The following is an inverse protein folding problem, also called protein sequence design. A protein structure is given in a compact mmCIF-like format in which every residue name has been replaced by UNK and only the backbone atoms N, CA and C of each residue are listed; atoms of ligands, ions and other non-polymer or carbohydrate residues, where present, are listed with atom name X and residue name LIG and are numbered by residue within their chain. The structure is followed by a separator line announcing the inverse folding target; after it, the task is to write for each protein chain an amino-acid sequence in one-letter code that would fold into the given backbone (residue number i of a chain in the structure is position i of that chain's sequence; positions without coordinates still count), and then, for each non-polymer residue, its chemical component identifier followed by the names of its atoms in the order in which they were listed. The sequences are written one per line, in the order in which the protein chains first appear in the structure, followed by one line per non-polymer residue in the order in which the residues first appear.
data_IF_850839553292
#
_entry.id   IF_850839553292
#
_cell.length_a   1.000
_cell.length_b   1.000
_cell.length_c   1.000
_cell.angle_alpha   90.00
_cell.angle_beta   90.00
_cell.angle_gamma   90.00
#
_symmetry.space_group_name_H-M   'P 1'
#
loop_
_entity.id
_entity.type
_entity.pdbx_description
1 polymer ?
#
# COMPACT_ATOMS: atom_id res chain seq x y z
N UNK A 1 -2.35 7.99 7.24
CA UNK A 1 -1.45 8.23 6.22
C UNK A 1 -0.04 8.83 6.80
N UNK A 2 1.11 8.51 6.20
CA UNK A 2 2.38 9.39 6.61
C UNK A 2 2.22 10.47 5.61
N UNK A 3 1.70 11.53 6.23
CA UNK A 3 1.99 12.53 5.66
C UNK A 3 3.20 12.83 6.69
N UNK A 4 3.43 14.51 5.67
CA UNK A 4 4.71 14.86 5.65
C UNK A 4 4.50 14.83 7.71
N UNK A 5 3.69 15.58 8.41
CA UNK A 5 4.29 15.61 9.68
C UNK A 5 4.56 14.19 10.29
N UNK A 6 3.81 13.17 10.07
CA UNK A 6 4.12 11.97 10.78
C UNK A 6 5.30 10.74 9.58
N UNK A 7 5.56 11.69 8.76
CA UNK A 7 6.76 10.71 8.19
C UNK A 7 8.08 11.08 9.07
N UNK A 8 8.65 11.72 9.65
CA UNK A 8 9.39 12.01 10.65
C UNK A 8 9.70 11.09 11.71
N UNK A 9 8.58 11.01 12.19
CA UNK A 9 7.98 10.15 13.46
C UNK A 9 8.03 8.40 12.96
N UNK A 10 7.12 8.04 12.08
CA UNK A 10 7.80 6.77 11.55
C UNK A 10 8.72 6.51 10.73
N UNK A 11 9.70 7.09 10.26
CA UNK A 11 11.40 7.08 9.80
C UNK A 11 11.97 6.95 10.68
N UNK A 12 11.41 7.44 12.44
CA UNK A 12 12.47 7.26 13.40
C UNK A 12 12.19 5.62 14.24
N UNK A 13 11.04 4.84 14.14
CA UNK A 13 10.79 3.90 14.18
C UNK A 13 10.79 2.88 13.13
N UNK A 14 10.75 3.19 12.12
CA UNK A 14 10.61 2.22 11.33
C UNK A 14 12.25 2.02 10.35
N UNK A 15 13.04 3.14 10.38
CA UNK A 15 14.25 3.39 9.62
C UNK A 15 14.16 3.46 8.79
N UNK A 16 15.51 3.62 7.43
CA UNK A 16 15.80 3.73 6.46
C UNK A 16 15.49 2.74 5.13
N UNK A 17 16.39 1.47 5.64
CA UNK A 17 16.04 0.05 5.30
C UNK A 17 16.45 -0.62 6.18
N UNK A 18 16.64 -1.55 5.84
CA UNK A 18 16.68 -3.21 6.64
C UNK A 18 16.93 -4.22 5.63
N UNK A 19 17.65 -5.89 6.25
CA UNK A 19 18.31 -6.49 5.51
C UNK A 19 17.52 -7.27 5.08
N UNK A 20 17.67 -8.07 3.96
CA UNK A 20 16.26 -9.09 3.05
C UNK A 20 16.58 -9.85 4.20
N UNK A 21 15.51 -10.28 4.39
CA UNK A 21 15.29 -11.58 5.55
C UNK A 21 15.60 -13.03 5.54
N UNK A 22 15.44 -13.27 3.95
CA UNK A 22 16.14 -14.57 3.45
C UNK A 22 17.48 -14.81 3.44
N UNK A 23 18.20 -13.68 3.27
CA UNK A 23 19.60 -13.59 3.09
C UNK A 23 20.50 -13.05 4.06
N UNK A 24 19.87 -12.08 5.49
CA UNK A 24 20.03 -12.55 6.43
C UNK A 24 19.99 -14.03 6.98
N UNK A 25 19.29 -15.22 6.92
CA UNK A 25 18.89 -16.05 8.20
C UNK A 25 20.32 -17.55 7.24
N UNK A 26 20.38 -16.80 6.20
CA UNK A 26 21.54 -18.20 5.06
C UNK A 26 23.28 -17.75 6.06
N UNK A 27 23.20 -19.55 6.51
CA UNK A 27 24.82 -19.59 6.88
C UNK A 27 25.77 -19.27 5.89
N UNK A 28 26.27 -18.01 6.09
CA UNK A 28 27.71 -17.73 4.79
C UNK A 28 29.18 -17.76 5.08
N UNK A 29 30.51 -17.57 4.92
CA UNK A 29 31.54 -17.49 5.45
C UNK A 29 31.73 -16.20 5.96
N UNK A 30 31.22 -15.35 4.83
CA UNK A 30 31.35 -13.72 4.96
C UNK A 30 30.07 -13.41 5.12
N UNK A 31 29.34 -13.48 6.20
CA UNK A 31 27.82 -13.43 6.22
C UNK A 31 27.60 -11.62 6.33
N UNK A 32 28.70 -10.92 6.97
CA UNK A 32 28.29 -9.50 7.04
C UNK A 32 28.75 -8.96 5.41
N UNK A 33 29.07 -9.51 4.49
CA UNK A 33 29.85 -8.74 2.88
C UNK A 33 28.09 -9.40 2.26
N UNK A 34 27.47 -10.35 2.48
CA UNK A 34 26.54 -11.19 1.63
C UNK A 34 24.99 -10.35 2.19
N UNK A 35 24.88 -10.29 3.24
CA UNK A 35 23.67 -9.01 3.54
C UNK A 35 23.58 -8.13 2.83
N UNK A 36 22.00 -8.22 1.90
CA UNK A 36 21.73 -7.13 0.99
C UNK A 36 20.80 -6.31 2.30
N UNK A 37 20.67 -4.95 1.58
CA UNK A 37 20.27 -3.93 1.84
C UNK A 37 19.03 -3.77 1.47
N UNK A 38 17.90 -3.46 1.34
CA UNK A 38 16.47 -3.19 1.42
C UNK A 38 15.91 -1.72 1.66
N UNK A 39 15.94 -0.76 0.46
CA UNK A 39 15.59 0.42 0.97
C UNK A 39 14.31 0.58 1.32
N UNK A 40 13.76 1.58 2.11
CA UNK A 40 12.28 1.83 2.66
C UNK A 40 12.04 3.32 2.18
N UNK A 41 11.14 3.77 1.14
CA UNK A 41 11.05 5.00 0.85
C UNK A 41 9.86 5.59 1.15
N UNK A 42 9.69 6.86 2.07
CA UNK A 42 8.21 7.11 3.00
C UNK A 42 7.78 8.30 1.70
N UNK A 43 6.47 7.92 1.20
CA UNK A 43 5.88 8.78 -0.17
C UNK A 43 4.69 9.38 0.59
N UNK A 44 4.66 10.93 0.96
CA UNK A 44 3.63 11.51 1.39
C UNK A 44 2.91 11.93 0.39
N UNK A 45 1.34 12.03 0.55
CA UNK A 45 0.40 12.45 -0.36
C UNK A 45 1.00 14.19 -0.60
N UNK A 46 0.60 14.29 -2.14
CA UNK A 46 0.75 15.79 -2.42
C UNK A 46 -0.33 16.13 -1.68
N UNK A 47 0.65 17.55 -1.63
CA UNK A 47 -0.44 18.96 -0.91
C UNK A 47 -1.62 19.27 -1.66
N UNK A 48 -1.51 19.12 -2.85
CA UNK A 48 -2.98 19.35 -3.88
C UNK A 48 -4.37 18.22 -3.31
N UNK A 49 -3.91 17.13 -3.11
CA UNK A 49 -4.64 16.07 -3.09
C UNK A 49 -5.12 15.79 -1.63
N UNK A 50 -4.18 16.51 -0.44
CA UNK A 50 -4.73 16.63 1.09
C UNK A 50 -5.83 16.94 1.33
N UNK A 51 -6.32 16.46 2.18
CA UNK A 51 -7.87 16.78 2.42
C UNK A 51 -9.09 16.49 1.02
N UNK A 52 -8.80 16.30 0.09
CA UNK A 52 -9.05 16.25 -0.91
C UNK A 52 -9.70 14.54 -1.43
N UNK A 53 -8.25 13.72 -1.50
CA UNK A 53 -8.55 12.28 -2.14
C UNK A 53 -7.86 11.33 -1.36
N UNK A 54 -7.94 12.09 0.05
CA UNK A 54 -6.49 11.93 1.27
C UNK A 54 -7.53 10.24 1.73
N UNK A 55 -7.69 9.42 1.04
CA UNK A 55 -8.61 8.29 1.42
C UNK A 55 -7.24 7.25 1.46
N UNK A 56 -7.46 5.89 2.55
CA UNK A 56 -6.35 4.95 2.39
C UNK A 56 -5.93 4.01 1.26
N UNK A 57 -6.58 4.05 0.00
CA UNK A 57 -6.42 3.03 -1.22
C UNK A 57 -6.14 4.29 -2.04
N UNK A 58 -6.24 5.98 -2.16
CA UNK A 58 -5.39 6.58 -2.65
C UNK A 58 -3.51 6.74 -2.23
N UNK A 59 -3.95 6.60 -0.90
CA UNK A 59 -2.31 6.26 -0.91
C UNK A 59 -1.54 5.09 -1.14
N UNK A 60 -2.07 4.24 -1.30
CA UNK A 60 -1.78 3.17 -2.13
C UNK A 60 -1.33 3.30 -4.07
N UNK A 61 -2.65 3.95 -4.04
CA UNK A 61 -2.00 4.73 -5.83
C UNK A 61 -0.77 5.99 -6.05
N UNK A 62 -1.36 6.77 -4.94
CA UNK A 62 0.01 7.53 -5.05
C UNK A 62 0.97 7.12 -4.94
N UNK A 63 1.10 6.27 -3.84
CA UNK A 63 2.66 5.48 -3.70
C UNK A 63 3.49 4.60 -5.29
N UNK A 64 2.86 4.31 -5.71
CA UNK A 64 2.24 3.53 -7.06
C UNK A 64 3.22 4.41 -7.95
N UNK A 65 2.25 5.25 -8.10
CA UNK A 65 2.78 6.44 -8.82
C UNK A 65 4.33 7.46 -8.51
N UNK A 66 4.20 7.35 -7.45
CA UNK A 66 5.82 8.01 -7.26
C UNK A 66 6.74 7.36 -7.68
N UNK A 67 6.47 5.60 -7.13
CA UNK A 67 7.93 4.62 -7.64
C UNK A 67 8.20 4.88 -9.15
N UNK A 68 7.00 4.48 -9.80
CA UNK A 68 7.03 4.73 -11.39
C UNK A 68 7.71 5.56 -12.11
N UNK A 69 6.97 7.20 -11.24
CA UNK A 69 7.91 8.03 -11.49
C UNK A 69 9.25 8.11 -11.26
N UNK A 70 9.49 8.17 -10.22
CA UNK A 70 11.44 8.08 -9.54
C UNK A 70 11.77 6.93 -10.69
N UNK A 71 11.22 5.78 -10.74
CA UNK A 71 12.14 4.47 -11.88
C UNK A 71 12.14 4.99 -13.37
N UNK A 72 10.79 5.83 -13.79
CA UNK A 72 11.02 6.07 -15.29
C UNK A 72 12.21 7.56 -15.33
N UNK A 73 12.12 8.58 -14.74
CA UNK A 73 12.91 9.45 -14.44
C UNK A 73 14.87 9.15 -14.54
N UNK A 74 14.64 7.64 -13.75
CA UNK A 74 16.21 6.59 -13.59
C UNK A 74 16.40 6.64 -14.95
N UNK A 75 15.71 5.46 -15.29
CA UNK A 75 15.64 4.86 -16.63
C UNK A 75 14.54 3.76 -17.17
N UNK A 76 14.24 3.78 -18.07
CA UNK A 76 13.15 2.67 -18.66
C UNK A 76 13.10 1.59 -18.48
N UNK A 77 14.53 0.55 -18.20
CA UNK A 77 14.80 -0.72 -17.17
C UNK A 77 14.52 -0.59 -16.34
N UNK A 78 14.33 0.28 -15.11
CA UNK A 78 14.01 -0.12 -13.94
C UNK A 78 12.14 0.40 -13.47
N UNK A 79 11.47 0.45 -14.54
CA UNK A 79 9.97 0.74 -14.56
C UNK A 79 9.58 -0.61 -13.71
N UNK A 80 8.89 -0.56 -12.60
CA UNK A 80 8.29 -1.73 -11.93
C UNK A 80 7.28 -1.84 -12.77
N UNK A 81 6.94 -3.05 -13.13
CA UNK A 81 5.58 -3.83 -13.86
C UNK A 81 4.67 -4.37 -13.09
N UNK A 82 5.28 -4.55 -11.95
CA UNK A 82 3.89 -5.28 -10.80
C UNK A 82 4.40 -4.76 -9.94
N UNK A 83 3.21 -4.16 -8.80
CA UNK A 83 3.07 -4.17 -7.24
C UNK A 83 2.63 -5.12 -6.30
N UNK A 84 3.18 -4.97 -5.46
CA UNK A 84 2.61 -5.62 -4.16
C UNK A 84 2.30 -4.58 -3.25
N UNK A 85 1.15 -4.78 -2.98
CA UNK A 85 0.46 -4.17 -1.70
C UNK A 85 0.19 -4.44 -0.73
N UNK A 86 0.42 -4.16 0.37
CA UNK A 86 0.37 -5.34 1.70
C UNK A 86 -0.10 -3.84 3.33
N UNK A 87 -0.87 -4.38 3.56
CA UNK A 87 -1.56 -3.09 4.73
C UNK A 87 -1.08 -3.70 6.32
N UNK A 88 -0.35 -2.74 7.01
CA UNK A 88 0.11 -2.69 8.10
C UNK A 88 -0.79 -2.88 9.58
N UNK A 89 -2.61 -2.69 9.04
CA UNK A 89 -3.29 -3.17 10.04
C UNK A 89 -4.04 -4.33 9.37
N UNK A 90 -3.49 -4.86 8.20
CA UNK A 90 -4.30 -6.64 8.24
C UNK A 90 -3.11 -7.57 8.64
N UNK A 91 -3.65 -7.81 9.83
CA UNK A 91 -2.50 -9.23 10.49
C UNK A 91 -3.05 -10.80 9.94
N UNK A 92 -1.84 -11.29 9.73
CA UNK A 92 -2.16 -12.46 8.94
C UNK A 92 -0.40 -12.92 9.01
N UNK A 93 -0.21 -14.32 8.92
CA UNK A 93 0.71 -15.18 9.12
C UNK A 93 1.92 -14.28 7.52
N UNK A 94 2.79 -14.10 8.01
CA UNK A 94 3.84 -13.19 7.42
C UNK A 94 4.61 -14.73 6.63
N UNK A 95 5.02 -15.48 7.51
CA UNK A 95 5.77 -16.85 6.63
C UNK A 95 5.32 -17.23 5.52
N UNK A 96 3.85 -17.60 5.93
CA UNK A 96 3.16 -18.17 4.57
C UNK A 96 3.49 -17.52 3.45
N UNK A 97 3.44 -16.12 3.44
CA UNK A 97 3.44 -15.52 1.96
C UNK A 97 4.82 -15.70 0.97
N UNK A 98 5.40 -16.53 2.12
CA UNK A 98 7.14 -16.76 1.17
C UNK A 98 7.07 -18.04 0.44
N UNK A 99 5.89 -19.12 0.70
CA UNK A 99 5.63 -20.08 0.06
C UNK A 99 4.93 -19.66 -1.51
N UNK A 100 4.19 -18.18 -1.19
CA UNK A 100 3.52 -17.92 -2.58
C UNK A 100 4.26 -16.99 -3.68
N UNK A 101 5.67 -16.68 -2.80
CA UNK A 101 7.19 -15.94 -3.57
C UNK A 101 6.38 -16.09 -5.16
N UNK A 102 6.67 -17.30 -5.91
CA UNK A 102 6.21 -17.45 -7.24
C UNK A 102 4.93 -17.14 -8.19
N UNK A 103 3.83 -17.15 -7.53
CA UNK A 103 2.28 -16.39 -7.71
C UNK A 103 2.92 -14.78 -7.06
N UNK A 104 3.25 -14.44 -6.54
CA UNK A 104 3.24 -13.03 -5.99
C UNK A 104 4.39 -12.11 -7.58
N UNK A 105 5.21 -13.07 -7.70
CA UNK A 105 5.59 -11.97 -8.93
C UNK A 105 5.48 -12.58 -9.96
N UNK A 106 4.42 -13.45 -10.42
CA UNK A 106 4.02 -13.46 -11.81
C UNK A 106 3.88 -12.46 -12.46
N UNK A 107 4.19 -12.41 -13.49
CA UNK A 107 3.94 -11.17 -14.87
C UNK A 107 3.10 -10.54 -15.36
N UNK A 108 1.65 -11.45 -15.31
CA UNK A 108 0.55 -11.28 -15.85
C UNK A 108 -0.65 -11.03 -14.67
N UNK A 109 -0.86 -12.30 -14.21
CA UNK A 109 -1.96 -12.89 -13.19
C UNK A 109 -1.32 -12.45 -12.35
N UNK A 110 -2.67 -11.37 -11.31
CA UNK A 110 -2.09 -11.03 -10.01
C UNK A 110 -2.50 -11.97 -9.08
N UNK A 111 -2.29 -11.37 -8.03
CA UNK A 111 -2.53 -12.81 -7.01
C UNK A 111 -3.14 -11.79 -5.50
N UNK A 112 -4.19 -12.80 -5.02
CA UNK A 112 -4.56 -11.91 -3.69
C UNK A 112 -4.98 -12.92 -2.28
N UNK A 113 -4.71 -12.47 -1.42
CA UNK A 113 -4.46 -12.82 0.10
C UNK A 113 -6.31 -13.05 0.19
N UNK A 114 -7.12 -13.63 0.43
CA UNK A 114 -8.30 -13.92 0.73
C UNK A 114 -8.78 -14.75 2.43
N UNK A 115 -10.08 -13.89 2.66
CA UNK A 115 -10.43 -15.22 4.30
C UNK A 115 -11.68 -14.89 3.65
N UNK A 116 -12.21 -15.86 3.90
CA UNK A 116 -14.15 -16.54 4.00
C UNK A 116 -13.99 -16.41 2.20
N UNK A 117 -13.46 -16.80 1.33
CA UNK A 117 -13.65 -15.95 0.09
C UNK A 117 -13.45 -14.39 -0.21
N UNK A 118 -13.63 -13.32 1.03
CA UNK A 118 -13.11 -12.05 0.60
C UNK A 118 -11.87 -11.54 0.66
N UNK A 119 -11.63 -10.87 -0.29
CA UNK A 119 -10.73 -10.13 -0.64
C UNK A 119 -10.27 -8.24 -0.30
N UNK A 120 -9.34 -7.75 -0.45
CA UNK A 120 -9.13 -6.33 -0.85
C UNK A 120 -11.04 -5.48 -1.17
N UNK A 121 -11.10 -6.47 -2.53
CA UNK A 121 -12.17 -5.56 -2.91
C UNK A 121 -13.38 -5.78 -2.40
N UNK A 122 -13.86 -6.11 -0.69
CA UNK A 122 -14.78 -6.48 -0.15
C UNK A 122 -14.56 -6.10 1.24
N UNK A 123 -13.26 -4.73 1.00
CA UNK A 123 -12.95 -3.94 2.04
C UNK A 123 -11.88 -4.60 3.19
N UNK A 124 -11.47 -5.49 3.01
CA UNK A 124 -10.32 -6.00 4.02
C UNK A 124 -9.18 -5.83 3.42
N UNK A 125 -7.91 -5.73 4.31
CA UNK A 125 -7.05 -5.18 4.06
C UNK A 125 -5.74 -6.09 4.25
N UNK A 126 -5.90 -7.15 3.04
CA UNK A 126 -5.76 -8.25 3.16
C UNK A 126 -4.21 -7.84 1.37
N UNK A 127 -3.20 -8.50 1.50
CA UNK A 127 -2.63 -7.40 0.46
C UNK A 127 -2.75 -8.71 -0.81
N UNK A 128 -2.39 -7.78 -1.98
CA UNK A 128 -2.50 -8.35 -3.01
C UNK A 128 -1.01 -7.63 -4.06
N UNK A 129 -1.82 -7.92 -5.81
CA UNK A 129 -0.58 -7.93 -6.68
C UNK A 129 -1.62 -6.89 -7.23
N UNK A 130 -1.03 -5.58 -7.71
CA UNK A 130 -1.84 -5.17 -9.24
C UNK A 130 -0.72 -4.50 -10.29
N UNK A 131 -0.89 -4.37 -11.45
CA UNK A 131 -0.09 -3.95 -12.53
C UNK A 131 -0.32 -2.56 -12.51
N UNK A 132 0.81 -2.59 -13.72
CA UNK A 132 0.68 -0.71 -14.19
C UNK A 132 -0.43 -0.68 -14.78
N UNK A 133 -1.06 -1.44 -15.24
CA UNK A 133 -2.73 -0.97 -16.04
C UNK A 133 -3.71 -1.01 -15.23
N UNK A 134 -3.40 -2.32 -14.12
CA UNK A 134 -4.72 -1.67 -12.74
C UNK A 134 -4.64 -0.52 -12.53
N UNK A 135 -3.39 -0.32 -12.40
CA UNK A 135 -3.38 1.44 -11.53
C UNK A 135 -3.68 2.42 -11.86
N UNK A 136 -3.92 2.56 -13.68
CA UNK A 136 -4.22 3.33 -14.18
C UNK A 136 -5.74 3.54 -14.45
N UNK A 137 -6.38 2.15 -14.23
CA UNK A 137 -7.74 1.82 -14.25
C UNK A 137 -8.57 2.52 -13.34
N UNK A 138 -7.64 1.91 -11.55
CA UNK A 138 -8.02 2.67 -10.88
C UNK A 138 -8.06 4.19 -10.81
N UNK A 139 -6.85 4.60 -10.80
CA UNK A 139 -6.93 5.83 -10.75
C UNK A 139 -7.73 7.10 -11.79
N UNK A 140 -8.10 6.25 -12.66
CA UNK A 140 -9.30 6.44 -13.91
C UNK A 140 -10.67 6.76 -13.06
N UNK A 141 -11.24 6.14 -12.38
CA UNK A 141 -12.23 5.45 -11.68
C UNK A 141 -12.48 6.30 -10.79
N UNK A 142 -11.59 6.40 -9.68
CA UNK A 142 -11.71 7.26 -8.67
C UNK A 142 -11.94 8.61 -8.94
N UNK A 143 -10.77 9.04 -10.20
CA UNK A 143 -10.74 10.72 -10.91
C UNK A 143 -12.34 10.56 -11.51
N UNK A 144 -13.29 9.74 -11.57
CA UNK A 144 -14.64 9.76 -12.53
C UNK A 144 -15.80 9.80 -11.64
N UNK A 145 -15.72 9.33 -10.32
CA UNK A 145 -16.47 9.22 -9.35
C UNK A 145 -16.40 10.32 -8.23
N UNK A 146 -15.55 10.51 -7.98
CA UNK A 146 -15.29 11.94 -7.25
C UNK A 146 -15.89 13.31 -7.83
N UNK A 147 -16.31 13.63 -6.61
CA UNK A 147 -17.12 15.28 -6.42
C UNK A 147 -16.04 15.87 -6.34
N UNK A 148 -16.49 17.05 -7.54
CA UNK A 148 -15.06 18.25 -7.48
C UNK A 148 -15.94 19.60 -6.69
N UNK A 149 -15.40 20.81 -6.71
CA UNK A 149 -16.13 22.15 -6.35
C UNK A 149 -17.38 22.32 -7.14
N UNK A 150 -17.26 21.91 -7.83
CA UNK A 150 -18.85 22.81 -8.75
C UNK A 150 -19.88 21.30 -9.79
N UNK A 151 -20.61 21.74 -9.58
CA UNK A 151 -22.01 20.65 -10.39
C UNK A 151 -21.30 20.93 -11.65
N UNK A 152 -21.90 20.05 -12.27
CA UNK A 152 -21.63 19.79 -14.08
C UNK A 152 -22.37 21.27 -14.84
N UNK A 153 -21.47 21.45 -15.44
CA UNK A 153 -22.88 22.74 -16.34
C UNK A 153 -23.63 22.20 -17.02
N UNK A 154 -24.80 23.37 -16.88
CA UNK A 154 -25.95 22.80 -17.44
C UNK A 154 -25.89 22.97 -18.75
N UNK A 155 -26.46 22.49 -19.49
CA UNK A 155 -26.51 22.05 -21.37
C UNK A 155 -26.64 23.52 -21.82
N UNK A 156 -26.61 24.42 -21.43
CA UNK A 156 -26.59 25.97 -22.02
C UNK A 156 -25.52 27.08 -21.69
N UNK A 157 -24.62 26.25 -20.71
CA UNK A 157 -23.59 26.54 -20.14
C UNK A 157 -22.25 26.32 -20.51
N UNK A 158 -21.30 26.75 -20.90
CA UNK A 158 -19.79 26.88 -21.41
C UNK A 158 -18.79 26.57 -19.84
N UNK A 159 -19.40 27.01 -18.65
CA UNK A 159 -18.58 27.17 -17.34
C UNK A 159 -19.88 26.89 -16.30
N UNK A 160 -19.26 25.87 -15.31
CA UNK A 160 -20.60 25.81 -14.19
C UNK A 160 -20.45 26.79 -13.25
N UNK A 161 -21.68 27.05 -13.00
CA UNK A 161 -21.62 28.54 -12.35
C UNK A 161 -22.20 28.09 -10.58
N UNK A 162 -22.88 27.05 -10.21
CA UNK A 162 -22.74 26.69 -8.93
C UNK A 162 -21.79 25.80 -7.92
N UNK A 163 -21.64 25.76 -7.20
CA UNK A 163 -20.49 25.12 -6.33
C UNK A 163 -21.89 24.02 -5.37
N UNK A 164 -21.15 22.95 -5.33
CA UNK A 164 -21.37 22.19 -4.49
C UNK A 164 -21.26 22.12 -2.63
N UNK A 165 -21.78 21.57 -1.88
CA UNK A 165 -21.95 22.12 -0.75
C UNK A 165 -20.88 21.63 -0.18
N UNK A 166 -20.50 22.49 1.14
CA UNK A 166 -18.92 21.50 1.37
C UNK A 166 -18.60 20.60 2.02
N UNK A 167 -19.97 19.73 2.23
CA UNK A 167 -19.58 18.13 2.64
C UNK A 167 -19.57 17.42 1.60
N UNK A 168 -20.16 17.97 0.81
CA UNK A 168 -20.36 16.78 -0.72
C UNK A 168 -19.03 17.09 -1.43
N UNK A 169 -18.37 17.97 -1.80
CA UNK A 169 -17.06 18.36 -1.95
C UNK A 169 -16.05 16.89 -1.64
N UNK A 170 -15.12 16.72 -2.71
CA UNK A 170 -13.98 15.56 -2.58
C UNK A 170 -14.47 14.94 -1.99
N UNK A 171 -15.22 13.95 -2.48
CA UNK A 171 -15.92 12.70 -1.68
C UNK A 171 -14.91 11.30 -1.84
N UNK A 172 -13.56 12.02 -2.92
CA UNK A 172 -12.31 10.39 -2.53
C UNK A 172 -11.99 10.34 -1.49
N UNK A 173 -12.14 11.28 -0.47
CA UNK A 173 -11.27 10.71 0.73
C UNK A 173 -12.17 9.79 1.69
N UNK A 174 -13.37 9.66 1.42
CA UNK A 174 -13.69 8.79 2.10
C UNK A 174 -14.68 6.90 1.63
N UNK A 175 -13.46 7.45 0.41
CA UNK A 175 -13.76 5.77 -0.94
C UNK A 175 -12.88 4.40 0.28
N UNK A 176 -13.55 3.76 0.16
CA UNK A 176 -13.20 2.43 0.45
C UNK A 176 -12.20 2.00 -0.47
N UNK A 177 -11.84 0.33 0.12
CA UNK A 177 -11.16 -0.36 -0.80
C UNK A 177 -11.48 -1.28 -1.54
N UNK A 178 -12.89 -1.11 -1.69
CA UNK A 178 -13.79 -2.00 -3.16
C UNK A 178 -13.89 -0.85 -3.68
N UNK A 179 -14.48 0.36 -3.62
CA UNK A 179 -14.70 1.51 -4.92
C UNK A 179 -13.62 1.51 -5.45
N UNK A 180 -12.54 1.69 -4.87
CA UNK A 180 -10.83 2.02 -5.58
C UNK A 180 -10.45 1.19 -6.36
N UNK A 181 -10.15 -0.03 -5.52
CA UNK A 181 -9.50 -1.06 -6.41
C UNK A 181 -10.64 -2.29 -6.99
N UNK A 182 -11.95 -2.04 -7.18
CA UNK A 182 -12.80 -2.91 -8.06
C UNK A 182 -12.07 -2.74 -9.68
N UNK A 183 -11.64 -2.34 -10.36
CA UNK A 183 -10.65 -2.17 -11.40
C UNK A 183 -9.73 -3.37 -11.67
N UNK A 184 -8.97 -3.42 -10.44
CA UNK A 184 -7.93 -4.64 -10.79
C UNK A 184 -8.34 -5.88 -10.92
N UNK A 185 -7.36 -6.13 -12.16
CA UNK A 185 -7.68 -7.13 -13.26
C UNK A 185 -8.44 -8.55 -12.12
N UNK A 186 -8.94 -9.50 -11.84
CA UNK A 186 -9.27 -10.92 -11.30
C UNK A 186 -9.16 -12.13 -12.38
N UNK A 187 -9.11 -11.66 -13.78
CA UNK A 187 -8.93 -12.76 -14.63
C UNK A 187 -7.95 -13.79 -14.55
N UNK A 188 -8.07 -15.13 -14.42
CA UNK A 188 -6.94 -16.02 -13.87
C UNK A 188 -6.03 -15.79 -12.96
N UNK A 189 -6.59 -15.01 -11.63
CA UNK A 189 -5.57 -14.23 -10.50
C UNK A 189 -5.51 -15.47 -10.01
N UNK A 190 -4.33 -15.71 -9.15
CA UNK A 190 -4.29 -16.67 -7.73
C UNK A 190 -4.55 -16.25 -6.52
N UNK A 191 -5.67 -16.95 -5.96
CA UNK A 191 -6.01 -16.51 -4.49
C UNK A 191 -5.40 -17.29 -3.83
N UNK A 192 -5.44 -16.93 -2.84
CA UNK A 192 -4.82 -17.70 -1.48
C UNK A 192 -5.36 -17.61 -0.37
N UNK A 193 -5.71 -18.68 0.68
CA UNK A 193 -6.24 -18.65 1.57
C UNK A 193 -5.45 -18.38 3.00
N UNK A 194 -5.82 -17.09 3.46
CA UNK A 194 -4.83 -16.97 4.79
C UNK A 194 -6.19 -18.22 5.93
N UNK A 195 -4.96 -18.60 6.75
CA UNK A 195 -5.28 -19.60 7.82
C UNK A 195 -6.05 -18.80 8.83
N UNK A 196 -5.78 -17.33 8.81
CA UNK A 196 -6.35 -16.23 10.31
C UNK A 196 -6.12 -14.99 9.81
N UNK A 197 -6.82 -14.40 9.94
CA UNK A 197 -6.66 -12.62 9.74
C UNK A 197 -7.67 -12.02 10.57
N UNK A 198 -7.11 -10.94 11.14
CA UNK A 198 -7.45 -10.01 11.88
C UNK A 198 -7.49 -8.13 11.23
N UNK A 199 -8.32 -7.73 11.08
CA UNK A 199 -8.23 -6.25 10.80
C UNK A 199 -8.39 -5.69 12.10
N UNK A 200 -6.83 -5.04 12.82
CA UNK A 200 -6.45 -4.01 13.35
C UNK A 200 -6.88 -2.28 13.07
N UNK A 201 -7.22 -1.84 12.11
CA UNK A 201 -7.71 -0.69 11.84
C UNK A 201 -8.26 0.09 12.88
N UNK A 202 -9.06 -0.61 13.40
CA UNK A 202 -10.05 -0.40 15.24
C UNK A 202 -9.36 -0.57 16.13
N UNK A 203 -9.68 -0.27 17.15
CA UNK A 203 -9.29 -0.66 18.68
C UNK A 203 -9.95 -1.28 18.94
N UNK A 204 -11.01 -1.89 18.74
CA UNK A 204 -11.81 -3.29 19.03
C UNK A 204 -11.15 -4.55 17.99
N UNK A 205 -10.51 -4.26 16.93
CA UNK A 205 -10.00 -5.46 16.15
C UNK A 205 -8.73 -5.65 16.91
N UNK A 206 -8.22 -4.71 17.25
CA UNK A 206 -7.00 -4.62 17.89
C UNK A 206 -7.22 -5.51 19.29
N UNK A 207 -7.77 -5.20 19.78
CA UNK A 207 -8.31 -6.05 21.61
C UNK A 207 -8.68 -7.53 20.96
N UNK A 208 -9.15 -7.32 20.12
CA UNK A 208 -9.87 -9.13 19.78
C UNK A 208 -8.29 -9.81 19.18
N UNK A 209 -7.60 -9.17 18.70
CA UNK A 209 -6.26 -9.80 17.93
C UNK A 209 -5.30 -10.11 19.22
N UNK A 210 -5.40 -9.58 20.68
CA UNK A 210 -4.89 -9.79 21.89
C UNK A 210 -5.22 -10.85 22.90
N UNK A 211 -6.38 -10.66 22.14
CA UNK A 211 -7.49 -12.31 23.06
C UNK A 211 -7.51 -12.98 22.80
N UNK A 212 -7.25 -12.90 21.13
CA UNK A 212 -6.78 -14.12 20.60
C UNK A 212 -5.54 -15.13 20.63
N UNK A 213 -5.81 -16.66 20.57
CA UNK A 213 -4.42 -17.64 20.68
C UNK A 213 -3.23 -17.48 19.58
N UNK A 214 -3.46 -16.39 18.42
CA UNK A 214 -2.64 -16.19 17.43
C UNK A 214 -1.46 -15.34 17.92
N UNK A 215 -0.90 -15.51 17.72
CA UNK A 215 1.07 -14.64 17.72
C UNK A 215 1.71 -14.97 16.38
N UNK A 216 2.09 -13.61 16.25
CA UNK A 216 2.90 -13.00 15.05
C UNK A 216 4.44 -13.66 15.66
N UNK A 217 5.53 -13.91 15.22
CA UNK A 217 6.89 -14.18 15.71
C UNK A 217 7.29 -12.74 15.56
N UNK A 218 7.59 -12.24 15.98
CA UNK A 218 8.81 -11.34 16.09
C UNK A 218 9.71 -12.08 15.36
N UNK A 219 10.14 -11.22 14.19
CA UNK A 219 11.85 -11.26 13.08
C UNK A 219 12.68 -11.16 14.52
N UNK A 220 13.69 -11.88 13.79
CA UNK A 220 15.43 -11.51 14.43
C UNK A 220 15.54 -9.73 14.91
N UNK A 221 15.86 -9.01 15.84
CA UNK A 221 15.99 -7.46 16.26
C UNK A 221 16.90 -6.74 14.81
N UNK A 222 18.02 -7.57 14.52
CA UNK A 222 18.40 -6.95 13.07
C UNK A 222 17.73 -6.71 12.94
N UNK A 223 16.16 -7.80 11.91
CA UNK A 223 15.29 -6.99 10.54
C UNK A 223 14.36 -6.06 11.10
N UNK A 224 14.19 -5.77 12.57
CA UNK A 224 12.89 -5.17 12.76
C UNK A 224 13.35 -3.32 13.78
N UNK A 225 14.95 -3.13 14.12
CA UNK A 225 15.49 -2.51 14.61
C UNK A 225 15.19 -1.68 12.95
N UNK A 226 15.16 0.07 13.32
CA UNK A 226 15.03 0.91 12.68
C UNK A 226 17.26 1.18 12.73
N UNK A 227 17.49 0.97 10.94
CA UNK A 227 18.39 1.55 10.59
C UNK A 227 18.58 3.32 10.03
N UNK A 228 19.42 3.30 9.73
CA UNK A 228 19.63 4.48 8.91
C UNK A 228 21.20 4.70 8.39
N UNK A 229 21.17 4.99 7.79
CA UNK A 229 22.39 5.44 6.62
C UNK A 229 23.48 6.18 7.07
N UNK A 230 22.74 7.66 7.70
CA UNK A 230 23.53 8.58 7.96
C UNK A 230 23.29 9.13 9.58
N UNK A 231 23.81 8.89 10.47
CA UNK A 231 23.59 9.71 11.72
C UNK A 231 23.99 11.29 11.11
N UNK A 232 22.72 11.63 10.74
CA UNK A 232 23.25 13.51 10.56
C UNK A 232 23.46 14.09 11.86
N UNK A 233 24.31 15.00 12.36
CA UNK A 233 24.40 15.50 13.45
C UNK A 233 23.82 16.47 14.09
N UNK A 234 22.55 16.70 13.16
CA UNK A 234 21.65 17.83 13.75
C UNK A 234 20.34 17.66 13.76
N UNK A 235 20.04 17.10 14.33
CA UNK A 235 18.87 16.98 15.92
C UNK A 235 18.56 17.75 16.62
#
# INVERSE_FOLDING_TARGET
MANDDLAPTVRKIVGEWTYDPVYYRRPTKFSSEQRKEIPIYYVPIHPKDRARRDSFGWSVLYGIHSAWRIAYSISHWLIPQKYYVSFPHGLYDIYDIRNHRRLISHKEKNFFLSREGKTVKDNLPLAFTMTGEDFKLCRRRVNQKTTREFLPPLPHQQYPSQKLPLHERWSARDFNFDEIFEPVNEDDASHVAVPWFFDVSSWSGYRNFLASDFSIETPEECLTKPHKHVTIPYE
#
